data_IF_261823629161
#
_entry.id   IF_261823629161
#
_cell.length_a   1.000
_cell.length_b   1.000
_cell.length_c   1.000
_cell.angle_alpha   90.00
_cell.angle_beta   90.00
_cell.angle_gamma   90.00
#
_symmetry.space_group_name_H-M   'P 1'
#
loop_
_entity.id
_entity.type
_entity.pdbx_description
1 polymer ?
#
# COMPACT_ATOMS: atom_id res chain seq x y z
N UNK A 1 -23.93 51.50 -114.24
CA UNK A 1 -23.76 50.26 -114.07
C UNK A 1 -22.31 49.76 -113.60
N UNK A 2 -21.01 50.25 -113.88
CA UNK A 2 -19.79 49.26 -113.41
C UNK A 2 -19.70 49.88 -112.05
N UNK A 3 -20.16 51.45 -111.48
CA UNK A 3 -20.15 51.53 -110.39
C UNK A 3 -20.41 51.40 -109.33
N UNK A 4 -22.01 50.82 -109.68
CA UNK A 4 -23.10 49.75 -108.39
C UNK A 4 -22.58 48.68 -108.50
N UNK A 5 -22.35 47.94 -109.12
CA UNK A 5 -21.63 46.63 -108.96
C UNK A 5 -20.15 46.73 -108.37
N UNK A 6 -19.38 47.62 -107.79
CA UNK A 6 -17.98 47.54 -107.76
C UNK A 6 -18.38 48.00 -106.14
N UNK A 7 -19.67 48.89 -105.66
CA UNK A 7 -20.04 49.33 -104.57
C UNK A 7 -20.92 47.64 -103.99
N UNK A 8 -21.64 47.02 -104.59
CA UNK A 8 -22.25 45.87 -104.01
C UNK A 8 -21.40 44.34 -104.35
N UNK A 9 -20.16 44.11 -105.18
CA UNK A 9 -19.22 43.46 -104.85
C UNK A 9 -18.57 43.83 -103.52
N UNK A 10 -18.35 45.15 -103.02
CA UNK A 10 -17.32 45.46 -102.00
C UNK A 10 -18.47 45.43 -101.14
N UNK A 11 -19.89 45.72 -100.57
CA UNK A 11 -20.76 45.14 -99.61
C UNK A 11 -21.20 43.96 -99.33
N UNK A 12 -20.57 42.56 -100.48
CA UNK A 12 -20.80 41.23 -100.46
C UNK A 12 -19.32 40.90 -99.59
N UNK A 13 -18.44 41.30 -100.19
CA UNK A 13 -17.22 41.13 -99.81
C UNK A 13 -17.13 41.46 -97.76
N UNK A 14 -17.38 42.69 -97.58
CA UNK A 14 -17.42 43.51 -96.27
C UNK A 14 -18.31 42.17 -95.37
N UNK A 15 -19.63 41.86 -95.97
CA UNK A 15 -20.21 41.39 -95.25
C UNK A 15 -20.53 39.60 -94.74
N UNK A 16 -19.17 39.12 -95.59
CA UNK A 16 -18.52 37.65 -95.76
C UNK A 16 -17.30 38.17 -94.70
N UNK A 17 -16.68 39.04 -94.54
CA UNK A 17 -15.58 39.37 -93.77
C UNK A 17 -16.46 39.44 -92.00
N UNK A 18 -17.67 40.05 -92.01
CA UNK A 18 -18.32 40.46 -90.70
C UNK A 18 -18.93 38.75 -90.46
N UNK A 19 -19.27 37.90 -91.14
CA UNK A 19 -19.70 36.59 -90.81
C UNK A 19 -18.72 35.99 -90.50
N UNK A 20 -17.71 36.13 -91.05
CA UNK A 20 -16.93 35.01 -90.75
C UNK A 20 -16.03 35.29 -89.43
N UNK A 21 -15.65 36.51 -89.30
CA UNK A 21 -15.65 36.90 -87.72
C UNK A 21 -16.29 36.38 -86.66
N UNK A 22 -17.45 37.00 -86.90
CA UNK A 22 -18.49 36.60 -85.88
C UNK A 22 -18.90 34.87 -85.83
N UNK A 23 -18.87 33.92 -86.64
CA UNK A 23 -18.57 32.76 -86.89
C UNK A 23 -17.16 31.99 -86.16
N UNK A 24 -15.92 32.97 -86.30
CA UNK A 24 -14.89 32.73 -85.18
C UNK A 24 -14.92 32.89 -84.08
N UNK A 25 -15.05 33.82 -83.84
CA UNK A 25 -16.24 34.27 -82.50
C UNK A 25 -16.75 33.56 -81.76
N UNK A 26 -17.84 33.11 -81.80
CA UNK A 26 -18.58 32.04 -81.88
C UNK A 26 -18.48 30.76 -81.51
N UNK A 27 -17.05 30.11 -82.52
CA UNK A 27 -16.73 28.98 -82.17
C UNK A 27 -15.44 28.82 -81.43
N UNK A 28 -14.80 30.15 -81.05
CA UNK A 28 -13.57 30.60 -80.25
C UNK A 28 -14.30 30.02 -78.55
N UNK A 29 -15.41 30.61 -78.44
CA UNK A 29 -16.37 31.24 -77.44
C UNK A 29 -17.16 29.68 -76.88
N UNK A 30 -17.24 29.11 -78.38
CA UNK A 30 -17.82 27.70 -77.58
C UNK A 30 -16.91 26.47 -77.19
N UNK A 31 -15.43 26.61 -77.73
CA UNK A 31 -14.40 26.03 -77.56
C UNK A 31 -13.95 26.59 -76.24
N UNK A 32 -14.35 27.71 -75.80
CA UNK A 32 -13.35 28.10 -74.49
C UNK A 32 -14.58 27.38 -73.57
N UNK A 33 -15.96 27.37 -73.92
CA UNK A 33 -16.39 26.92 -72.86
C UNK A 33 -16.90 25.52 -72.38
N UNK A 34 -16.69 25.10 -73.01
CA UNK A 34 -16.26 23.57 -73.75
C UNK A 34 -15.43 23.00 -72.60
N UNK A 35 -13.92 23.68 -72.84
CA UNK A 35 -12.56 23.61 -72.26
C UNK A 35 -12.84 23.90 -70.48
N UNK A 36 -13.45 25.12 -69.88
CA UNK A 36 -14.09 25.48 -69.17
C UNK A 36 -14.99 24.35 -68.41
N UNK A 37 -15.62 23.83 -69.15
CA UNK A 37 -16.87 22.65 -68.60
C UNK A 37 -16.00 21.16 -67.95
N UNK A 38 -14.95 21.27 -69.17
CA UNK A 38 -13.74 19.95 -68.70
C UNK A 38 -13.25 20.22 -67.82
N UNK A 39 -12.24 21.69 -67.08
CA UNK A 39 -11.76 21.74 -66.19
C UNK A 39 -12.50 21.60 -65.20
N UNK A 40 -13.63 22.20 -65.27
CA UNK A 40 -14.67 22.19 -63.77
C UNK A 40 -14.72 20.62 -63.52
N UNK A 41 -15.54 20.02 -64.60
CA UNK A 41 -15.66 18.61 -64.68
C UNK A 41 -14.10 17.65 -63.59
N UNK A 42 -13.06 18.10 -64.36
CA UNK A 42 -11.96 17.17 -63.84
C UNK A 42 -11.74 17.80 -62.53
N UNK A 43 -11.82 19.01 -61.88
CA UNK A 43 -12.03 19.52 -61.05
C UNK A 43 -12.56 19.03 -59.65
N UNK A 44 -14.01 18.57 -59.70
CA UNK A 44 -15.18 18.13 -59.49
C UNK A 44 -14.95 16.69 -59.10
N UNK A 45 -14.27 15.86 -60.12
CA UNK A 45 -13.83 14.16 -59.70
C UNK A 45 -12.66 14.31 -59.27
N UNK A 46 -11.69 15.25 -58.94
CA UNK A 46 -10.53 15.90 -58.12
C UNK A 46 -10.21 15.67 -56.96
N UNK A 47 -11.78 16.57 -56.61
CA UNK A 47 -12.46 16.43 -55.33
C UNK A 47 -13.07 15.28 -54.93
N UNK A 48 -13.94 14.41 -55.35
CA UNK A 48 -14.67 13.52 -55.59
C UNK A 48 -13.55 12.36 -55.04
N UNK A 49 -12.46 12.20 -55.31
CA UNK A 49 -11.35 11.51 -55.08
C UNK A 49 -10.80 11.91 -53.78
N UNK A 50 -10.36 12.46 -53.31
CA UNK A 50 -10.01 13.15 -52.39
C UNK A 50 -10.62 12.87 -51.24
N UNK A 51 -12.36 13.10 -51.58
CA UNK A 51 -13.70 12.95 -50.76
C UNK A 51 -13.37 11.18 -50.04
N UNK A 52 -13.27 11.04 -51.04
CA UNK A 52 -13.52 9.00 -51.10
C UNK A 52 -12.17 8.81 -50.03
N UNK A 53 -11.00 9.14 -50.56
CA UNK A 53 -9.70 8.78 -49.41
C UNK A 53 -9.94 9.47 -48.29
N UNK A 54 -10.40 10.28 -47.73
CA UNK A 54 -10.61 11.32 -47.25
C UNK A 54 -11.57 10.00 -46.01
N UNK A 55 -12.51 9.96 -46.31
CA UNK A 55 -13.50 8.92 -46.20
C UNK A 55 -13.12 7.48 -46.29
N UNK A 56 -12.09 6.46 -46.98
CA UNK A 56 -11.73 5.41 -46.31
C UNK A 56 -10.26 5.46 -44.84
N UNK A 57 -9.99 6.50 -45.14
CA UNK A 57 -8.87 6.79 -44.10
C UNK A 57 -9.99 6.99 -42.51
N UNK A 58 -10.84 7.29 -42.63
CA UNK A 58 -11.57 8.05 -41.59
C UNK A 58 -12.28 6.63 -41.12
N UNK A 59 -12.80 5.92 -41.88
CA UNK A 59 -13.61 4.68 -41.85
C UNK A 59 -12.49 3.22 -41.61
N UNK A 60 -11.14 3.65 -41.83
CA UNK A 60 -9.72 2.88 -41.19
C UNK A 60 -9.64 3.04 -39.90
N UNK A 61 -9.57 4.48 -39.79
CA UNK A 61 -9.42 5.38 -38.07
C UNK A 61 -10.41 4.68 -37.29
N UNK A 62 -11.71 4.81 -38.29
CA UNK A 62 -12.79 4.23 -37.01
C UNK A 62 -12.88 2.94 -36.22
N UNK A 63 -12.27 2.03 -37.38
CA UNK A 63 -11.88 0.51 -37.38
C UNK A 63 -10.92 0.29 -36.24
N UNK A 64 -9.97 0.59 -36.49
CA UNK A 64 -8.76 0.84 -35.18
C UNK A 64 -9.24 0.65 -34.15
N UNK A 65 -9.97 2.27 -33.44
CA UNK A 65 -10.48 2.47 -32.71
C UNK A 65 -11.49 1.71 -32.12
N UNK A 66 -12.48 1.31 -32.86
CA UNK A 66 -12.92 0.22 -32.24
C UNK A 66 -12.51 -1.23 -31.53
N UNK A 67 -11.69 -1.60 -32.41
CA UNK A 67 -10.57 -2.11 -32.13
C UNK A 67 -10.29 -2.09 -30.96
N UNK A 68 -9.52 -1.18 -30.68
CA UNK A 68 -8.60 -0.59 -29.29
C UNK A 68 -9.30 -0.50 -28.37
N UNK A 69 -10.80 -0.20 -28.41
CA UNK A 69 -12.11 0.19 -27.30
C UNK A 69 -12.42 -1.47 -26.72
N UNK A 70 -12.43 -2.58 -27.63
CA UNK A 70 -12.94 -4.03 -27.02
C UNK A 70 -11.80 -4.19 -26.66
N UNK A 71 -10.17 -4.17 -26.90
CA UNK A 71 -9.43 -4.82 -26.77
C UNK A 71 -9.12 -4.42 -25.03
N UNK A 72 -9.04 -2.69 -24.98
CA UNK A 72 -9.32 -1.77 -23.16
C UNK A 72 -10.49 -2.69 -22.72
N UNK A 73 -11.68 -2.87 -23.33
CA UNK A 73 -12.77 -3.42 -22.59
C UNK A 73 -11.97 -4.68 -21.87
N UNK A 74 -11.98 -5.58 -22.70
CA UNK A 74 -11.58 -6.64 -22.23
C UNK A 74 -9.96 -6.69 -20.96
N UNK A 75 -9.40 -5.93 -20.96
CA UNK A 75 -8.32 -6.00 -19.97
C UNK A 75 -8.73 -5.49 -18.79
N UNK A 76 -9.84 -4.47 -18.79
CA UNK A 76 -10.52 -3.45 -17.92
C UNK A 76 -11.19 -4.96 -16.76
N UNK A 77 -12.01 -5.76 -17.53
CA UNK A 77 -12.63 -7.05 -17.06
C UNK A 77 -11.60 -7.94 -16.58
N UNK A 78 -10.47 -8.43 -17.22
CA UNK A 78 -9.60 -8.96 -16.63
C UNK A 78 -8.74 -8.96 -15.14
N UNK A 79 -8.68 -7.43 -15.04
CA UNK A 79 -7.98 -6.63 -14.26
C UNK A 79 -8.77 -6.38 -13.35
N UNK A 80 -10.05 -6.49 -13.62
CA UNK A 80 -11.49 -6.63 -12.48
C UNK A 80 -10.95 -7.79 -11.89
N UNK A 81 -11.39 -8.66 -12.34
CA UNK A 81 -11.42 -10.23 -11.94
C UNK A 81 -9.95 -10.41 -11.41
N UNK A 82 -9.16 -9.98 -11.51
CA UNK A 82 -7.59 -10.29 -10.88
C UNK A 82 -7.46 -9.24 -9.55
N UNK A 83 -8.60 -8.25 -9.43
CA UNK A 83 -8.50 -7.18 -7.89
C UNK A 83 -9.45 -7.82 -7.37
N UNK A 84 -10.67 -8.51 -7.71
CA UNK A 84 -11.59 -9.53 -6.81
C UNK A 84 -10.74 -10.90 -6.29
N UNK A 85 -9.79 -11.24 -7.03
CA UNK A 85 -9.25 -12.32 -6.30
C UNK A 85 -8.13 -12.26 -5.24
N UNK A 86 -7.52 -11.05 -5.72
CA UNK A 86 -6.26 -10.80 -4.71
C UNK A 86 -7.37 -10.20 -3.39
N UNK A 87 -8.55 -9.32 -3.76
CA UNK A 87 -9.31 -9.02 -2.11
C UNK A 87 -10.01 -10.33 -1.54
N UNK A 88 -10.59 -11.47 -2.32
CA UNK A 88 -10.55 -12.80 -1.94
C UNK A 88 -9.46 -13.03 -0.58
N UNK A 89 -8.36 -13.24 -1.63
CA UNK A 89 -6.95 -13.33 -0.84
C UNK A 89 -6.85 -13.00 0.32
N UNK A 90 -6.64 -11.63 0.07
CA UNK A 90 -6.51 -10.80 1.08
C UNK A 90 -7.29 -10.70 2.61
N UNK A 91 -8.80 -10.85 1.95
CA UNK A 91 -9.69 -11.50 3.37
C UNK A 91 -9.45 -12.34 3.37
N UNK A 92 -9.59 -13.73 3.05
CA UNK A 92 -9.03 -15.03 3.56
C UNK A 92 -7.60 -14.64 4.54
N UNK A 93 -6.43 -14.06 4.50
CA UNK A 93 -5.31 -14.16 4.57
C UNK A 93 -5.15 -13.16 6.06
N UNK A 94 -6.20 -12.10 6.08
CA UNK A 94 -7.05 -11.37 7.32
C UNK A 94 -7.62 -12.24 8.21
N UNK A 95 -8.57 -13.08 7.47
CA UNK A 95 -8.66 -13.88 8.64
C UNK A 95 -8.20 -14.95 9.34
N UNK A 96 -7.25 -15.78 9.17
CA UNK A 96 -6.34 -16.66 8.87
C UNK A 96 -5.61 -16.18 10.13
N UNK A 97 -4.90 -14.68 9.84
CA UNK A 97 -3.98 -14.42 11.01
C UNK A 97 -5.26 -13.65 12.05
N UNK A 98 -6.23 -13.44 11.58
CA UNK A 98 -6.94 -13.28 13.07
C UNK A 98 -7.01 -14.50 13.74
N UNK A 99 -7.33 -15.94 13.33
CA UNK A 99 -7.26 -17.04 14.18
C UNK A 99 -6.26 -17.53 14.48
N UNK A 100 -4.92 -16.93 13.86
CA UNK A 100 -3.81 -17.52 14.28
C UNK A 100 -3.31 -16.63 16.15
N UNK A 101 -3.62 -15.32 15.66
CA UNK A 101 -3.33 -14.10 17.08
C UNK A 101 -4.51 -14.55 18.34
N UNK A 102 -5.71 -15.21 18.35
CA UNK A 102 -6.61 -15.66 19.03
C UNK A 102 -5.87 -17.03 19.48
N UNK A 103 -5.33 -18.28 18.65
CA UNK A 103 -4.93 -19.33 18.79
C UNK A 103 -3.83 -18.79 20.06
N UNK A 104 -2.71 -18.00 19.47
CA UNK A 104 -1.79 -17.55 20.15
C UNK A 104 -2.14 -16.76 21.45
N UNK A 105 -3.18 -16.01 21.75
CA UNK A 105 -3.32 -15.25 23.42
C UNK A 105 -3.98 -16.68 23.81
N UNK A 106 -4.73 -17.93 23.61
CA UNK A 106 -5.15 -18.81 24.18
C UNK A 106 -4.03 -19.70 24.69
N UNK A 107 -3.17 -19.92 23.61
CA UNK A 107 -1.86 -20.57 24.33
C UNK A 107 -1.36 -19.67 25.53
N UNK A 108 -0.33 -18.45 25.43
CA UNK A 108 0.18 -17.39 26.33
C UNK A 108 -0.96 -17.37 27.18
N UNK A 109 -2.14 -17.47 27.40
CA UNK A 109 -2.84 -17.51 28.31
C UNK A 109 -2.82 -18.94 29.45
N UNK A 110 -2.81 -20.09 28.36
CA UNK A 110 -2.16 -21.36 29.25
C UNK A 110 -0.77 -21.41 29.76
N UNK A 111 0.10 -20.53 29.57
CA UNK A 111 1.19 -20.71 29.75
C UNK A 111 1.56 -19.93 31.00
N UNK A 112 0.21 -18.82 31.70
CA UNK A 112 0.30 -18.33 32.87
C UNK A 112 0.53 -18.65 34.02
N UNK A 113 0.74 -20.48 34.82
CA UNK A 113 1.54 -20.45 35.32
C UNK A 113 2.96 -20.94 35.39
N UNK A 114 3.33 -21.26 34.19
CA UNK A 114 5.09 -21.32 34.34
C UNK A 114 5.78 -19.95 34.13
N UNK A 115 5.49 -18.93 33.67
CA UNK A 115 5.81 -17.47 33.51
C UNK A 115 5.50 -17.38 35.08
N UNK A 116 4.36 -17.22 35.73
CA UNK A 116 4.22 -17.22 37.43
C UNK A 116 5.48 -17.83 37.93
N UNK A 117 5.52 -18.83 37.87
CA UNK A 117 6.50 -19.68 38.52
C UNK A 117 7.90 -19.05 38.44
N UNK A 118 8.26 -18.74 37.46
CA UNK A 118 9.38 -18.55 37.04
C UNK A 118 9.92 -16.76 37.53
N UNK A 119 8.75 -16.16 37.61
CA UNK A 119 8.47 -15.26 38.32
C UNK A 119 8.75 -15.00 39.91
N UNK A 120 7.77 -15.59 40.62
CA UNK A 120 8.06 -16.24 42.06
C UNK A 120 9.41 -17.35 42.11
N UNK A 121 9.99 -17.78 41.81
CA UNK A 121 11.42 -18.13 41.72
C UNK A 121 12.20 -17.26 41.86
N UNK A 122 12.19 -16.38 40.74
CA UNK A 122 12.81 -14.81 40.41
C UNK A 122 13.10 -14.32 41.83
N UNK A 123 11.92 -13.94 42.38
CA UNK A 123 11.72 -13.03 43.45
C UNK A 123 11.74 -13.75 44.42
N UNK A 124 12.02 -14.91 44.83
CA UNK A 124 12.36 -16.20 45.93
C UNK A 124 13.99 -16.08 45.98
N UNK A 125 14.29 -15.85 44.88
CA UNK A 125 16.06 -15.65 45.16
C UNK A 125 16.52 -14.69 45.34
N UNK A 126 15.72 -13.43 44.78
CA UNK A 126 16.21 -12.26 45.67
C UNK A 126 15.89 -11.96 47.08
N UNK A 127 14.87 -12.35 47.68
CA UNK A 127 15.01 -12.53 49.12
C UNK A 127 15.78 -13.00 49.61
N UNK A 128 16.13 -14.37 49.23
CA UNK A 128 16.99 -15.13 49.84
C UNK A 128 18.48 -14.49 49.52
N UNK A 129 18.41 -13.65 49.63
CA UNK A 129 19.94 -13.10 49.12
C UNK A 129 20.24 -13.98 47.89
N UNK A 130 20.17 -14.73 47.10
CA UNK A 130 21.02 -15.48 46.24
C UNK A 130 20.63 -14.38 45.06
N UNK A 131 20.88 -13.90 44.66
CA UNK A 131 21.39 -12.81 43.53
C UNK A 131 22.09 -13.24 42.26
N UNK A 132 23.12 -13.78 42.34
CA UNK A 132 23.90 -14.92 41.30
C UNK A 132 22.70 -15.70 41.08
N UNK A 133 21.83 -16.43 41.58
CA UNK A 133 20.90 -17.46 41.22
C UNK A 133 20.28 -17.00 40.35
N UNK A 134 19.46 -15.80 40.93
CA UNK A 134 18.18 -15.00 40.43
C UNK A 134 18.72 -14.20 38.90
N UNK A 135 19.87 -13.79 38.72
CA UNK A 135 20.70 -13.49 37.36
C UNK A 135 20.40 -14.68 36.34
N UNK A 136 20.17 -16.47 36.97
CA UNK A 136 20.06 -17.26 35.80
C UNK A 136 19.02 -17.33 35.08
N UNK A 137 17.95 -16.93 35.45
CA UNK A 137 16.50 -16.23 34.83
C UNK A 137 16.39 -15.43 33.97
N UNK A 138 17.63 -14.38 33.54
CA UNK A 138 17.51 -13.36 32.83
C UNK A 138 17.92 -13.82 31.09
N UNK A 139 17.65 -13.35 30.82
CA UNK A 139 18.18 -13.21 29.26
C UNK A 139 19.44 -12.37 29.41
N UNK A 140 20.02 -12.80 27.99
CA UNK A 140 21.06 -11.68 27.66
C UNK A 140 21.00 -10.28 27.78
N UNK A 141 19.99 -9.97 27.13
CA UNK A 141 19.23 -8.48 26.39
C UNK A 141 18.27 -8.11 27.64
N UNK A 142 18.47 -8.85 28.48
CA UNK A 142 17.61 -7.92 29.66
C UNK A 142 18.30 -6.48 30.10
N UNK A 143 16.68 -6.13 30.01
CA UNK A 143 16.41 -4.51 30.55
C UNK A 143 15.91 -4.57 32.07
N UNK A 144 15.50 -3.69 32.55
CA UNK A 144 15.46 -3.34 34.71
C UNK A 144 15.07 -1.35 34.09
N UNK A 145 13.87 -1.53 33.92
CA UNK A 145 13.16 -0.32 33.67
C UNK A 145 13.78 0.72 32.36
N UNK A 146 14.18 -0.16 31.33
CA UNK A 146 14.64 0.34 30.39
C UNK A 146 15.88 0.58 30.03
N UNK A 147 16.73 0.15 30.65
CA UNK A 147 18.19 -0.04 30.85
C UNK A 147 18.74 -1.51 30.87
N UNK A 148 19.48 -1.82 30.10
CA UNK A 148 20.23 -2.61 30.39
C UNK A 148 21.15 -3.09 31.53
N UNK A 149 21.21 -4.11 31.67
CA UNK A 149 22.27 -3.92 32.95
C UNK A 149 23.22 -5.41 32.64
N UNK A 150 24.29 -4.93 32.97
CA UNK A 150 25.12 -6.03 33.22
C UNK A 150 25.29 -6.51 34.65
N UNK A 151 25.79 -8.05 34.86
CA UNK A 151 25.90 -8.76 35.57
C UNK A 151 26.06 -8.10 37.35
N UNK A 152 27.26 -7.17 37.19
CA UNK A 152 27.47 -6.83 38.20
C UNK A 152 26.54 -5.50 38.90
N UNK A 153 26.30 -4.95 37.77
CA UNK A 153 25.02 -3.90 37.69
C UNK A 153 23.93 -4.15 38.40
N UNK A 154 23.68 -5.74 37.71
CA UNK A 154 22.43 -6.08 38.53
C UNK A 154 22.50 -6.49 39.59
N UNK A 155 23.67 -7.52 40.54
CA UNK A 155 23.48 -7.66 41.28
C UNK A 155 23.87 -6.42 42.22
N UNK A 156 24.17 -4.86 42.26
CA UNK A 156 24.42 -4.14 43.14
C UNK A 156 23.18 -3.64 43.30
N UNK A 157 21.88 -3.09 41.62
CA UNK A 157 21.33 -2.99 41.44
C UNK A 157 19.67 -3.63 42.78
N UNK A 158 19.64 -5.10 42.60
CA UNK A 158 18.51 -6.00 42.77
C UNK A 158 18.86 -6.14 44.77
N UNK A 159 20.00 -6.09 45.18
CA UNK A 159 20.71 -5.96 46.76
C UNK A 159 20.59 -5.15 47.37
N UNK A 160 19.66 -3.67 46.79
CA UNK A 160 19.06 -2.81 47.56
C UNK A 160 17.12 -3.19 47.51
N UNK A 161 17.02 -4.09 47.13
CA UNK A 161 15.80 -5.13 47.58
C UNK A 161 15.86 -5.90 48.74
N UNK A 162 15.21 -6.02 49.89
CA UNK A 162 15.02 -6.58 51.22
C UNK A 162 14.24 -8.22 50.68
N UNK A 163 12.82 -7.77 50.33
CA UNK A 163 12.29 -8.74 49.57
C UNK A 163 11.57 -8.59 48.61
N UNK A 164 10.88 -9.35 48.00
CA UNK A 164 9.62 -9.03 47.30
C UNK A 164 8.99 -10.22 46.50
N UNK A 165 7.59 -10.21 47.06
CA UNK A 165 6.61 -11.12 46.87
C UNK A 165 5.53 -10.79 46.25
N UNK A 166 5.05 -11.90 45.37
CA UNK A 166 3.97 -11.78 44.45
C UNK A 166 2.64 -11.71 45.41
N UNK A 167 1.75 -10.80 45.90
CA UNK A 167 1.04 -10.45 46.46
C UNK A 167 -0.54 -11.40 46.66
N UNK A 168 -0.68 -11.57 47.52
CA UNK A 168 -1.91 -12.94 47.70
C UNK A 168 -3.18 -12.24 47.30
N UNK A 169 -3.75 -12.41 46.37
CA UNK A 169 -4.96 -11.94 46.34
C UNK A 169 -6.14 -12.00 47.34
N UNK A 170 -6.91 -11.02 47.41
CA UNK A 170 -7.63 -10.97 48.44
C UNK A 170 -8.92 -11.19 48.25
N UNK A 171 -9.28 -11.62 46.86
CA UNK A 171 -10.59 -11.51 45.97
C UNK A 171 -10.14 -12.09 44.85
N UNK A 172 -11.11 -12.88 44.52
CA UNK A 172 -11.17 -14.06 42.86
C UNK A 172 -10.79 -13.08 41.85
N UNK A 173 -12.23 -11.92 41.97
CA UNK A 173 -12.17 -11.07 40.99
C UNK A 173 -10.73 -10.29 40.27
N UNK A 174 -9.58 -9.89 41.10
CA UNK A 174 -8.42 -9.45 40.78
C UNK A 174 -7.51 -10.02 41.08
N UNK A 175 -6.99 -10.91 39.89
CA UNK A 175 -5.51 -11.69 39.80
C UNK A 175 -4.29 -10.86 40.16
N UNK A 176 -3.67 -11.39 41.02
CA UNK A 176 -2.34 -10.90 41.64
C UNK A 176 -1.19 -11.02 40.39
N UNK A 177 -1.53 -11.97 39.20
CA UNK A 177 -0.86 -12.23 38.24
C UNK A 177 -1.48 -12.22 37.07
N UNK A 178 -1.47 -11.42 35.88
CA UNK A 178 -2.21 -11.81 34.77
C UNK A 178 -1.40 -11.48 33.59
N UNK A 179 -1.60 -12.52 32.61
CA UNK A 179 -0.78 -11.95 31.25
C UNK A 179 -1.42 -11.19 30.36
N UNK A 180 -1.06 -10.57 29.82
CA UNK A 180 -1.51 -8.80 29.29
C UNK A 180 -1.66 -9.99 27.87
N UNK A 181 -3.24 -9.69 26.90
CA UNK A 181 -3.03 -10.08 25.65
C UNK A 181 -2.77 -9.08 24.69
N UNK A 182 -1.23 -8.43 24.83
CA UNK A 182 -0.73 -7.57 24.33
C UNK A 182 -0.35 -7.71 22.72
N UNK A 183 0.38 -7.11 21.85
CA UNK A 183 1.25 -7.14 20.74
C UNK A 183 2.36 -7.65 21.11
N UNK A 184 2.81 -8.18 22.13
CA UNK A 184 3.84 -8.48 22.20
C UNK A 184 4.31 -9.88 21.03
N UNK A 185 5.75 -9.91 20.94
CA UNK A 185 6.08 -10.59 19.86
C UNK A 185 5.55 -11.98 20.18
N UNK A 186 5.78 -12.58 19.05
CA UNK A 186 5.41 -13.92 18.92
C UNK A 186 5.71 -15.33 19.96
N UNK A 187 7.00 -15.00 20.64
CA UNK A 187 7.49 -15.69 21.60
C UNK A 187 7.55 -14.82 22.81
N UNK A 188 6.84 -13.79 23.13
CA UNK A 188 6.98 -12.96 24.17
C UNK A 188 5.71 -12.93 25.11
N UNK A 189 5.38 -13.44 26.42
CA UNK A 189 4.95 -13.18 27.25
C UNK A 189 4.37 -11.50 28.31
N UNK A 190 3.66 -10.94 27.89
CA UNK A 190 3.61 -9.35 28.38
C UNK A 190 2.88 -9.84 30.25
N UNK A 191 2.86 -10.08 31.10
CA UNK A 191 2.09 -9.98 32.16
C UNK A 191 2.87 -8.96 33.89
N UNK A 192 1.60 -8.58 34.18
CA UNK A 192 0.93 -7.74 35.22
C UNK A 192 1.54 -8.17 36.83
N UNK A 193 2.29 -8.02 37.23
CA UNK A 193 2.32 -8.34 38.68
C UNK A 193 2.29 -7.59 39.83
N UNK A 194 1.23 -7.88 40.52
CA UNK A 194 1.13 -7.16 42.10
C UNK A 194 2.10 -7.54 43.16
N UNK A 195 3.21 -6.53 43.37
CA UNK A 195 4.02 -7.23 44.34
C UNK A 195 4.12 -6.36 45.80
N UNK A 196 4.61 -6.95 46.84
CA UNK A 196 4.98 -6.70 47.67
C UNK A 196 6.62 -6.69 48.41
N UNK A 197 7.16 -4.93 48.18
CA UNK A 197 8.49 -5.41 48.04
C UNK A 197 9.14 -4.33 49.38
N UNK A 198 10.42 -4.95 49.76
CA UNK A 198 10.66 -3.92 50.87
C UNK A 198 12.37 -3.70 50.64
N UNK A 199 12.90 -2.13 50.92
CA UNK A 199 13.77 -1.68 49.87
C UNK A 199 14.68 -1.33 51.65
N UNK A 200 16.04 -1.82 51.16
CA UNK A 200 16.80 -1.65 52.43
C UNK A 200 17.52 -0.13 52.29
N UNK A 201 18.07 0.23 51.53
CA UNK A 201 18.10 1.59 51.18
C UNK A 201 18.80 2.02 49.37
N UNK A 202 17.10 2.28 49.09
CA UNK A 202 17.03 2.68 47.70
C UNK A 202 18.52 3.55 47.50
N UNK A 203 19.44 3.45 46.86
CA UNK A 203 20.64 4.21 45.98
C UNK A 203 20.57 4.08 44.95
N UNK A 204 20.34 3.46 43.95
CA UNK A 204 20.02 3.60 42.62
C UNK A 204 18.76 4.46 42.24
N UNK A 205 18.88 5.57 41.51
CA UNK A 205 17.92 6.29 41.43
C UNK A 205 16.45 5.49 40.25
N UNK A 206 17.09 4.46 39.18
CA UNK A 206 16.31 3.52 38.70
C UNK A 206 15.23 3.09 40.03
N UNK A 207 15.56 2.24 41.31
CA UNK A 207 14.74 2.18 42.36
C UNK A 207 13.90 3.46 42.91
N UNK A 208 14.47 4.37 43.26
CA UNK A 208 13.93 5.10 43.63
C UNK A 208 12.71 5.73 42.84
N UNK A 209 12.60 6.35 41.96
CA UNK A 209 12.23 6.47 40.59
C UNK A 209 10.74 5.46 40.60
N UNK A 210 11.42 3.84 40.42
CA UNK A 210 9.88 3.16 39.85
C UNK A 210 9.87 2.32 41.19
N UNK A 211 10.14 2.13 42.38
CA UNK A 211 9.69 1.41 43.19
C UNK A 211 9.36 1.72 44.41
N UNK A 212 8.19 1.46 45.90
CA UNK A 212 8.06 2.16 47.10
C UNK A 212 8.23 0.94 47.71
N UNK A 213 8.31 0.88 49.14
CA UNK A 213 7.67 0.01 49.99
C UNK A 213 6.69 -0.27 50.12
N UNK A 214 6.25 -1.28 50.03
CA UNK A 214 4.58 -1.81 49.87
C UNK A 214 4.41 -2.27 48.76
N UNK A 215 2.94 -1.78 48.13
CA UNK A 215 2.74 -2.42 46.94
C UNK A 215 2.88 -2.13 45.92
N UNK A 216 3.34 -2.77 44.84
CA UNK A 216 3.53 -2.10 43.56
C UNK A 216 3.16 -3.22 42.19
N UNK A 217 3.30 -2.40 41.08
CA UNK A 217 3.02 -2.95 39.89
C UNK A 217 3.72 -3.34 38.89
N UNK A 218 4.26 -4.25 38.90
CA UNK A 218 5.48 -4.80 37.81
C UNK A 218 4.82 -5.36 36.84
N UNK A 219 5.16 -4.85 35.57
CA UNK A 219 5.33 -5.58 34.13
C UNK A 219 6.35 -6.06 33.82
N UNK A 220 6.26 -7.74 33.83
CA UNK A 220 7.62 -8.52 33.33
C UNK A 220 6.98 -8.98 32.17
N UNK A 221 8.59 -8.63 30.90
CA UNK A 221 8.07 -9.53 29.49
C UNK A 221 8.98 -10.84 30.16
N UNK A 222 8.39 -12.14 29.68
CA UNK A 222 8.91 -13.45 29.76
C UNK A 222 9.11 -13.72 27.95
N UNK A 223 10.26 -14.68 27.62
CA UNK A 223 10.80 -15.21 26.63
C UNK A 223 11.13 -16.55 25.98
N UNK A 224 10.11 -17.10 25.86
CA UNK A 224 10.45 -18.83 25.49
C UNK A 224 11.52 -18.76 24.97
N UNK A 225 12.86 -19.37 25.45
CA UNK A 225 14.15 -19.47 25.31
C UNK A 225 14.47 -21.09 24.95
N UNK A 226 14.44 -21.36 23.27
CA UNK A 226 14.87 -22.79 22.91
C UNK A 226 15.95 -23.38 23.38
N UNK A 227 16.67 -23.16 23.07
CA UNK A 227 17.66 -23.27 24.01
C UNK A 227 18.01 -24.36 25.29
N UNK A 228 17.50 -23.66 26.45
CA UNK A 228 16.77 -23.59 27.48
C UNK A 228 15.83 -24.33 28.19
N UNK A 229 15.17 -24.46 26.74
CA UNK A 229 13.73 -25.19 27.14
C UNK A 229 12.84 -24.44 28.24
N UNK A 230 13.39 -23.33 28.46
CA UNK A 230 13.04 -22.42 29.54
C UNK A 230 12.41 -21.42 29.10
N UNK A 231 11.55 -20.27 30.28
CA UNK A 231 11.15 -19.00 29.64
C UNK A 231 12.10 -18.03 30.50
N UNK A 232 12.60 -16.96 30.09
CA UNK A 232 13.65 -15.85 31.08
C UNK A 232 13.12 -14.83 30.39
N UNK A 233 13.57 -14.05 31.35
CA UNK A 233 12.27 -12.71 32.02
C UNK A 233 13.83 -11.74 30.85
N UNK A 234 13.13 -11.13 30.09
CA UNK A 234 13.52 -10.05 28.57
C UNK A 234 13.91 -8.42 29.94
N UNK A 235 12.35 -8.25 29.90
CA UNK A 235 12.38 -6.80 30.79
C UNK A 235 11.21 -6.86 32.12
N UNK A 236 11.87 -6.27 32.86
CA UNK A 236 10.91 -5.25 33.89
C UNK A 236 10.97 -4.05 33.78
N UNK A 237 9.72 -3.33 34.01
CA UNK A 237 8.98 -2.04 34.22
C UNK A 237 8.14 -1.85 35.18
N UNK A 238 8.04 -0.65 35.76
CA UNK A 238 6.66 -0.42 36.33
C UNK A 238 5.22 -0.17 35.35
N UNK A 239 4.51 -0.52 35.92
CA UNK A 239 3.40 -0.24 35.42
C UNK A 239 2.54 0.86 35.59
#
# INVERSE_FOLDING_TARGET
MKKIVIILVSFLVLFTFIMLNYLLWDKENLMEQRDMNKIEQDWLRGQNRTLQTTVEELEDAVRDLQSQKETQQNKIIELENQLREALEKENENMQKIREQNQALNTFKVFMEDQVREIAAKWFSDITNNRYEASYLYLDKEFTFFDTPLNKEEYLKTISEIESIYIQKSKNDMTKSFVVLQDDAGAYDIKARVQTTLSLRQPNAERIKNNLRNGANTLEITFRYNPDLENWVIIMVTAA
#
